data_IF_235721420002
#
_entry.id   IF_235721420002
#
_cell.length_a   1.000
_cell.length_b   1.000
_cell.length_c   1.000
_cell.angle_alpha   90.00
_cell.angle_beta   90.00
_cell.angle_gamma   90.00
#
_symmetry.space_group_name_H-M   'P 1'
#
loop_
_entity.id
_entity.type
_entity.pdbx_description
1 polymer ?
#
# COMPACT_ATOMS: atom_id res chain seq x y z
N UNK A 1 52.73 -5.40 -2.15
CA UNK A 1 52.36 -4.91 -0.59
C UNK A 1 51.01 -4.12 -0.92
N UNK A 2 50.23 -4.00 0.07
CA UNK A 2 48.90 -3.55 -0.70
C UNK A 2 48.51 -2.51 0.52
N UNK A 3 48.40 -1.21 0.56
CA UNK A 3 47.50 -0.36 1.91
C UNK A 3 47.01 0.91 0.38
N UNK A 4 46.02 1.69 0.62
CA UNK A 4 45.22 0.78 1.45
C UNK A 4 43.39 1.36 1.21
N UNK A 5 42.32 0.25 1.12
CA UNK A 5 41.01 1.08 1.92
C UNK A 5 40.65 2.57 1.40
N UNK A 6 39.99 2.42 0.12
CA UNK A 6 39.17 3.45 0.06
C UNK A 6 37.65 2.62 0.89
N UNK A 7 37.32 3.33 1.69
CA UNK A 7 35.93 2.38 2.59
C UNK A 7 34.58 2.83 1.16
N UNK A 8 34.67 1.47 0.88
CA UNK A 8 33.31 1.32 0.72
C UNK A 8 32.13 1.28 2.03
N UNK A 9 31.74 2.38 2.01
CA UNK A 9 30.60 2.61 2.70
C UNK A 9 29.09 2.80 1.48
N UNK A 10 28.89 1.72 0.55
CA UNK A 10 27.71 1.76 0.08
C UNK A 10 27.16 1.08 0.40
N UNK A 11 26.46 0.80 1.21
CA UNK A 11 25.57 0.04 1.57
C UNK A 11 24.40 0.61 2.85
N UNK A 12 23.72 1.68 2.56
CA UNK A 12 22.29 2.14 2.67
C UNK A 12 21.68 2.90 1.51
N UNK A 13 20.87 1.50 0.96
CA UNK A 13 19.70 1.65 0.17
C UNK A 13 18.76 2.75 1.40
N UNK A 14 18.88 3.80 1.50
CA UNK A 14 17.73 4.69 2.47
C UNK A 14 16.67 4.19 1.61
N UNK A 15 15.65 3.31 2.47
CA UNK A 15 14.17 2.93 1.44
C UNK A 15 13.62 3.52 1.97
N UNK A 16 13.56 4.60 0.90
CA UNK A 16 12.03 5.66 0.84
C UNK A 16 11.05 5.12 0.96
N UNK A 17 9.76 6.03 1.76
CA UNK A 17 8.47 5.58 2.09
C UNK A 17 8.32 6.59 0.60
N UNK A 18 6.86 6.21 -0.05
CA UNK A 18 6.58 7.16 -0.90
C UNK A 18 5.06 6.62 -1.31
N UNK A 19 4.03 6.92 -1.97
CA UNK A 19 2.70 6.67 -1.81
C UNK A 19 2.46 5.28 -2.31
N UNK A 20 3.51 5.28 -3.42
CA UNK A 20 3.21 3.77 -3.95
C UNK A 20 3.35 2.35 -2.78
N UNK A 21 5.01 2.32 -2.41
CA UNK A 21 4.83 1.94 -0.67
C UNK A 21 3.86 1.73 0.13
N UNK A 22 3.54 2.77 0.42
CA UNK A 22 2.47 3.13 1.37
C UNK A 22 0.87 2.32 1.08
N UNK A 23 0.81 2.49 -0.30
CA UNK A 23 -0.52 1.52 -0.51
C UNK A 23 -0.33 0.13 -0.61
N UNK A 24 0.89 -0.48 -0.99
CA UNK A 24 1.32 -1.53 -1.03
C UNK A 24 1.62 -2.69 0.23
N UNK A 25 2.23 -1.70 1.32
CA UNK A 25 2.19 -2.11 2.24
C UNK A 25 0.81 -2.09 3.60
N UNK A 26 0.02 -1.07 3.20
CA UNK A 26 -0.98 -1.23 3.86
C UNK A 26 -2.20 -2.34 2.79
N UNK A 27 -1.85 -2.81 1.45
CA UNK A 27 -2.77 -3.71 1.11
C UNK A 27 -2.74 -5.25 1.68
N UNK A 28 -1.04 -5.52 2.10
CA UNK A 28 -1.05 -6.51 2.96
C UNK A 28 -0.88 -6.88 4.47
N UNK A 29 -1.57 -5.74 4.72
CA UNK A 29 -1.38 -5.68 6.65
C UNK A 29 -3.63 -4.97 6.39
N UNK A 30 -4.05 -4.96 4.88
CA UNK A 30 -5.85 -4.46 5.07
C UNK A 30 -6.92 -5.41 6.12
N UNK A 31 -6.53 -6.66 6.37
CA UNK A 31 -7.38 -7.69 6.58
C UNK A 31 -7.07 -7.25 8.18
N UNK A 32 -5.98 -7.64 8.55
CA UNK A 32 -5.85 -6.26 10.35
C UNK A 32 -6.13 -5.55 10.98
N UNK A 33 -7.07 -4.44 9.74
CA UNK A 33 -7.37 -3.46 10.18
C UNK A 33 -8.81 -3.09 9.92
N UNK A 34 -9.25 -4.25 9.26
CA UNK A 34 -10.99 -4.31 9.03
C UNK A 34 -11.55 -5.34 10.54
N UNK A 35 -10.83 -5.80 11.16
CA UNK A 35 -11.09 -6.66 11.86
C UNK A 35 -11.45 -6.70 13.42
N UNK A 36 -12.24 -7.19 13.88
CA UNK A 36 -12.99 -6.90 15.36
C UNK A 36 -11.68 -7.23 16.43
N UNK A 37 -10.84 -7.43 16.05
CA UNK A 37 -9.57 -8.16 16.98
C UNK A 37 -8.82 -6.21 17.61
N UNK A 38 -8.76 -5.52 18.97
CA UNK A 38 -8.07 -4.62 19.25
C UNK A 38 -6.60 -4.62 19.03
N UNK A 39 -6.27 -3.37 18.72
CA UNK A 39 -4.55 -3.12 18.27
C UNK A 39 -3.74 -3.99 19.29
N UNK A 40 -4.21 -3.42 20.64
CA UNK A 40 -3.12 -4.41 21.72
C UNK A 40 -2.97 -5.90 21.26
N UNK A 41 -3.92 -6.05 21.29
CA UNK A 41 -4.21 -7.47 20.67
C UNK A 41 -3.75 -8.59 19.61
N UNK A 42 -3.17 -7.55 18.52
CA UNK A 42 -2.43 -8.34 17.29
C UNK A 42 -1.02 -8.95 17.90
N UNK A 43 -0.58 -9.84 17.23
CA UNK A 43 0.90 -10.03 17.63
C UNK A 43 1.58 -9.44 17.25
N UNK A 44 2.85 -9.13 17.99
CA UNK A 44 3.67 -7.93 18.10
C UNK A 44 4.18 -7.76 16.67
N UNK A 45 4.37 -9.10 15.76
CA UNK A 45 5.23 -8.62 14.15
C UNK A 45 3.86 -7.57 13.63
N UNK A 46 2.62 -7.80 13.80
CA UNK A 46 1.63 -7.06 12.78
C UNK A 46 1.33 -5.75 13.87
N UNK A 47 1.50 -5.74 14.95
CA UNK A 47 2.14 -4.29 15.76
C UNK A 47 2.89 -3.35 14.64
N UNK A 48 3.80 -3.94 14.77
CA UNK A 48 4.80 -2.83 14.28
C UNK A 48 4.69 -2.54 12.95
N UNK A 49 4.00 -3.72 12.14
CA UNK A 49 3.86 -3.48 10.88
C UNK A 49 2.72 -1.99 10.74
N UNK A 50 1.19 -1.82 11.31
CA UNK A 50 0.36 -1.68 11.44
C UNK A 50 1.20 0.22 11.84
N UNK A 51 2.13 0.19 12.90
CA UNK A 51 2.46 1.48 13.43
C UNK A 51 3.31 2.27 12.39
N UNK A 52 4.29 1.43 11.34
CA UNK A 52 5.18 2.02 9.91
C UNK A 52 3.88 2.64 9.43
N UNK A 53 3.06 2.17 8.81
CA UNK A 53 2.04 2.13 8.39
C UNK A 53 1.44 3.62 8.90
N UNK A 54 1.30 3.50 10.13
CA UNK A 54 0.67 4.73 11.07
C UNK A 54 1.47 6.35 10.84
N UNK A 55 2.79 5.95 11.08
CA UNK A 55 3.86 7.10 11.01
C UNK A 55 3.69 7.77 9.68
N UNK A 56 3.41 6.88 8.73
CA UNK A 56 3.72 7.45 7.36
C UNK A 56 2.78 8.03 6.83
N UNK A 57 1.44 7.58 7.50
CA UNK A 57 0.59 8.55 7.07
C UNK A 57 0.40 9.80 7.92
N UNK A 58 1.02 9.84 9.42
CA UNK A 58 0.87 11.04 10.19
C UNK A 58 2.34 11.94 9.33
N UNK A 59 2.89 11.47 8.58
CA UNK A 59 3.99 12.25 8.55
C UNK A 59 3.00 12.89 7.04
N UNK A 60 2.35 12.62 5.87
CA UNK A 60 1.20 12.61 5.09
C UNK A 60 0.69 13.82 5.83
N UNK A 61 0.22 13.51 6.68
CA UNK A 61 -1.04 14.07 6.82
C UNK A 61 -0.06 15.62 8.50
N UNK A 62 0.89 15.43 8.50
CA UNK A 62 1.40 16.64 9.03
C UNK A 62 1.06 16.20 10.26
N UNK A 63 0.80 15.11 11.53
CA UNK A 63 0.52 15.10 12.59
C UNK A 63 2.10 14.26 13.50
N UNK A 64 2.50 14.95 13.98
CA UNK A 64 3.80 15.09 14.59
C UNK A 64 3.27 14.44 16.01
N UNK A 65 2.39 14.71 17.15
CA UNK A 65 1.85 14.25 18.05
C UNK A 65 0.51 14.03 18.02
N UNK A 66 0.10 12.21 18.37
CA UNK A 66 -1.16 11.97 17.90
C UNK A 66 -1.55 11.46 19.26
N UNK A 67 -2.92 11.50 19.24
CA UNK A 67 -3.51 10.03 20.58
C UNK A 67 -4.26 9.44 19.91
N UNK A 68 -4.48 9.45 18.49
CA UNK A 68 -5.09 8.74 17.83
C UNK A 68 -4.40 7.34 17.63
N UNK A 69 -5.65 6.43 17.72
CA UNK A 69 -5.55 5.02 17.62
C UNK A 69 -4.80 4.58 16.10
N UNK A 70 -3.86 3.50 16.03
CA UNK A 70 -3.32 3.24 14.81
C UNK A 70 -4.79 3.20 14.10
N UNK A 71 -5.17 2.38 14.01
CA UNK A 71 -6.41 2.02 13.31
C UNK A 71 -7.34 3.27 12.47
N UNK A 72 -7.39 4.44 13.32
CA UNK A 72 -8.11 5.17 12.99
C UNK A 72 -7.41 5.80 12.12
N UNK A 73 -6.13 6.49 12.35
CA UNK A 73 -5.14 6.79 11.19
C UNK A 73 -5.29 6.55 10.18
N UNK A 74 -5.32 5.14 10.05
CA UNK A 74 -5.13 4.26 8.79
C UNK A 74 -6.64 4.55 7.90
N UNK A 75 -7.84 4.19 8.97
CA UNK A 75 -9.05 4.39 8.50
C UNK A 75 -9.53 5.89 7.93
N UNK A 76 -9.03 7.23 8.34
CA UNK A 76 -8.72 8.10 7.85
C UNK A 76 -8.51 8.28 6.11
N UNK A 77 -7.39 7.29 5.92
CA UNK A 77 -6.87 7.39 4.42
C UNK A 77 -7.59 6.28 3.55
N UNK A 78 -7.78 5.19 4.19
CA UNK A 78 -8.33 4.04 3.10
C UNK A 78 -9.64 3.91 3.41
N UNK A 79 -10.45 3.81 4.49
CA UNK A 79 -11.41 3.41 4.85
C UNK A 79 -13.01 4.28 3.91
N UNK A 80 -13.47 4.10 3.01
CA UNK A 80 -14.75 5.22 2.80
C UNK A 80 -15.19 5.63 3.43
N UNK A 81 -15.83 5.25 4.61
CA UNK A 81 -16.74 5.67 6.11
C UNK A 81 -15.85 6.76 6.51
N UNK A 82 -14.45 6.85 6.28
CA UNK A 82 -13.78 7.76 6.69
C UNK A 82 -12.60 8.82 5.97
N UNK A 83 -12.50 8.80 5.08
CA UNK A 83 -11.18 9.30 4.22
C UNK A 83 -11.78 10.60 3.68
N UNK A 84 -13.50 10.68 3.76
CA UNK A 84 -14.05 11.81 3.30
C UNK A 84 -12.73 13.23 3.71
N UNK A 85 -12.80 13.49 5.04
CA UNK A 85 -12.21 14.72 5.39
C UNK A 85 -11.15 14.88 4.52
N UNK A 86 -9.74 13.56 4.93
CA UNK A 86 -8.79 13.84 4.31
C UNK A 86 -8.68 13.76 2.55
N UNK A 87 -9.56 13.18 1.73
CA UNK A 87 -9.69 13.45 0.39
C UNK A 87 -10.00 15.01 -0.04
N UNK A 88 -10.97 15.32 0.83
CA UNK A 88 -11.06 16.59 0.75
C UNK A 88 -10.15 17.78 0.62
N UNK A 89 -9.44 17.93 1.44
CA UNK A 89 -8.12 18.49 1.46
C UNK A 89 -6.48 18.32 1.09
N UNK A 90 -7.00 17.11 0.20
CA UNK A 90 -6.18 16.23 -0.79
C UNK A 90 -6.45 16.83 -2.54
N UNK A 91 -5.72 17.74 -2.56
CA UNK A 91 -5.81 18.11 -3.76
C UNK A 91 -5.74 17.11 -5.24
N UNK A 92 -6.86 16.96 -5.71
CA UNK A 92 -6.67 16.50 -7.22
C UNK A 92 -7.13 17.01 -8.35
N UNK A 93 -6.26 17.40 -9.18
CA UNK A 93 -6.32 18.44 -10.26
C UNK A 93 -6.82 18.08 -11.55
N UNK A 94 -7.16 18.58 -12.61
CA UNK A 94 -7.83 18.68 -13.79
C UNK A 94 -6.81 17.98 -14.52
N UNK A 95 -5.42 17.81 -14.09
CA UNK A 95 -4.17 17.24 -15.03
C UNK A 95 -4.00 15.70 -14.53
N UNK A 96 -5.07 15.45 -12.95
CA UNK A 96 -4.58 14.25 -12.38
C UNK A 96 -5.48 13.88 -13.08
N UNK A 97 -7.21 14.44 -12.97
CA UNK A 97 -8.05 13.87 -13.60
C UNK A 97 -8.37 13.11 -14.76
N UNK A 98 -7.63 13.92 -15.61
CA UNK A 98 -7.24 13.53 -17.12
C UNK A 98 -6.38 12.32 -17.38
N UNK A 99 -5.56 12.13 -16.68
CA UNK A 99 -4.28 11.25 -16.64
C UNK A 99 -5.09 10.00 -15.75
N UNK A 100 -5.74 9.71 -14.80
CA UNK A 100 -6.69 8.82 -14.43
C UNK A 100 -7.69 8.17 -15.73
N UNK A 101 -8.60 9.58 -15.85
CA UNK A 101 -9.64 9.16 -17.16
C UNK A 101 -8.78 8.27 -18.09
N UNK A 102 -7.34 8.85 -18.99
CA UNK A 102 -6.75 7.76 -19.63
C UNK A 102 -6.28 6.93 -19.33
N UNK A 103 -5.86 6.45 -18.21
CA UNK A 103 -5.23 5.10 -17.58
C UNK A 103 -6.30 4.31 -17.23
N UNK A 104 -7.61 4.85 -17.03
CA UNK A 104 -8.96 4.06 -16.95
C UNK A 104 -9.51 3.39 -18.36
N UNK A 105 -9.12 4.03 -19.62
CA UNK A 105 -9.43 3.79 -20.88
C UNK A 105 -8.28 3.16 -21.66
N UNK A 106 -7.28 2.71 -20.70
CA UNK A 106 -6.33 1.98 -21.46
C UNK A 106 -6.55 0.49 -20.32
N UNK A 107 -7.26 0.23 -19.58
CA UNK A 107 -7.38 -0.85 -19.47
C UNK A 107 -8.95 -1.57 -19.72
N UNK A 108 -9.46 -1.13 -20.64
CA UNK A 108 -10.29 -1.64 -21.16
C UNK A 108 -10.89 -1.75 -22.42
N UNK A 109 -11.36 -2.77 -23.00
CA UNK A 109 -11.44 -3.03 -24.49
C UNK A 109 -12.39 -1.92 -25.32
N UNK A 110 -13.59 -1.68 -24.47
CA UNK A 110 -14.60 -1.14 -24.85
C UNK A 110 -14.55 0.47 -24.30
N UNK A 111 -13.37 0.64 -24.99
CA UNK A 111 -12.90 2.50 -24.60
C UNK A 111 -14.28 3.67 -25.10
N UNK A 112 -15.05 3.28 -25.68
CA UNK A 112 -16.07 4.16 -26.09
C UNK A 112 -17.05 4.38 -25.08
N UNK A 113 -17.51 3.14 -24.22
CA UNK A 113 -18.36 2.98 -23.19
C UNK A 113 -17.57 3.32 -21.96
N UNK A 114 -15.98 3.44 -22.02
CA UNK A 114 -15.58 3.33 -20.83
C UNK A 114 -15.33 5.08 -20.25
N UNK A 115 -15.30 5.72 -22.00
CA UNK A 115 -15.01 7.49 -22.25
C UNK A 115 -16.50 8.11 -22.05
N UNK A 116 -17.69 7.55 -22.44
CA UNK A 116 -18.68 7.85 -21.90
C UNK A 116 -18.76 8.53 -20.61
N UNK A 117 -18.96 7.01 -20.00
CA UNK A 117 -19.20 7.13 -18.57
C UNK A 117 -18.22 7.89 -17.75
N UNK A 118 -17.14 8.09 -18.16
CA UNK A 118 -16.34 9.10 -17.36
C UNK A 118 -16.71 10.72 -17.94
N UNK A 119 -16.98 10.94 -18.76
CA UNK A 119 -17.96 11.98 -18.74
C UNK A 119 -18.27 12.94 -17.17
N UNK A 120 -19.22 11.50 -16.98
CA UNK A 120 -19.98 12.13 -15.89
C UNK A 120 -19.11 12.19 -14.37
N UNK A 121 -18.06 11.46 -14.31
CA UNK A 121 -17.08 11.37 -13.18
C UNK A 121 -16.33 13.07 -13.11
N UNK A 122 -16.67 13.38 -12.02
CA UNK A 122 -16.31 14.81 -11.63
C UNK A 122 -16.42 15.60 -10.34
N UNK A 123 -17.24 14.62 -9.61
CA UNK A 123 -17.48 14.74 -8.00
C UNK A 123 -16.55 13.98 -7.17
N UNK A 124 -16.28 14.40 -5.81
CA UNK A 124 -15.44 14.62 -4.81
C UNK A 124 -15.92 12.50 -4.74
N UNK A 125 -17.06 12.58 -4.18
CA UNK A 125 -18.10 11.41 -4.39
C UNK A 125 -17.68 10.15 -5.46
N UNK A 126 -17.39 10.32 -6.68
CA UNK A 126 -16.83 9.61 -7.44
C UNK A 126 -15.24 8.91 -6.94
N UNK A 127 -14.49 10.26 -6.73
CA UNK A 127 -13.48 9.57 -6.65
C UNK A 127 -13.20 8.63 -5.10
N UNK A 128 -14.37 8.95 -4.11
CA UNK A 128 -14.17 8.41 -3.01
C UNK A 128 -14.91 7.06 -3.32
N UNK A 129 -15.98 6.77 -4.43
CA UNK A 129 -16.16 5.72 -4.39
C UNK A 129 -14.91 4.81 -5.44
N UNK A 130 -14.23 5.51 -6.61
CA UNK A 130 -13.13 4.52 -7.15
C UNK A 130 -12.08 4.21 -6.23
N UNK A 131 -11.47 4.85 -5.31
CA UNK A 131 -10.73 4.79 -4.12
C UNK A 131 -11.44 3.21 -4.20
N UNK A 132 -12.21 3.45 -2.99
CA UNK A 132 -12.84 2.25 -2.31
C UNK A 132 -12.90 0.91 -3.46
N UNK A 133 -13.01 1.14 -4.39
CA UNK A 133 -13.24 -0.10 -5.20
C UNK A 133 -11.86 -0.79 -5.27
N UNK A 134 -11.33 0.67 -6.06
CA UNK A 134 -9.77 0.04 -6.67
C UNK A 134 -9.36 -0.63 -5.13
N UNK A 135 -9.39 -0.21 -4.05
CA UNK A 135 -8.50 -1.00 -2.76
C UNK A 135 -9.03 -2.01 -2.36
N UNK A 136 -10.23 -2.32 -2.47
CA UNK A 136 -11.06 -3.61 -2.30
C UNK A 136 -10.58 -4.98 -3.45
N UNK A 137 -10.26 -4.57 -4.53
CA UNK A 137 -9.84 -5.44 -5.51
C UNK A 137 -8.28 -5.48 -5.10
N UNK A 138 -7.37 -4.73 -4.93
CA UNK A 138 -5.86 -4.57 -4.40
C UNK A 138 -6.23 -5.83 -3.48
N UNK A 139 -6.48 -5.42 -2.25
CA UNK A 139 -7.18 -6.49 -0.91
C UNK A 139 -6.86 -7.17 -1.63
N UNK A 140 -8.02 -8.11 -2.61
CA UNK A 140 -8.42 -9.73 -2.64
C UNK A 140 -7.53 -10.29 -3.42
N UNK A 141 -6.56 -9.53 -4.46
CA UNK A 141 -5.66 -9.79 -4.98
C UNK A 141 -4.43 -10.40 -4.30
N UNK A 142 -4.08 -9.58 -3.47
CA UNK A 142 -2.75 -10.12 -2.16
C UNK A 142 -3.42 -11.37 -1.43
N UNK A 143 -4.46 -11.10 -1.14
CA UNK A 143 -5.28 -12.59 -0.21
C UNK A 143 -5.15 -13.55 -0.99
N UNK A 144 -5.32 -13.64 -2.55
CA UNK A 144 -4.99 -14.87 -3.49
C UNK A 144 -4.05 -15.01 -3.87
N UNK A 145 -2.94 -13.94 -3.80
CA UNK A 145 -1.56 -14.18 -3.70
C UNK A 145 -0.69 -14.68 -2.50
N UNK A 146 -1.25 -14.35 -1.61
CA UNK A 146 -0.81 -15.59 -0.01
C UNK A 146 -1.36 -16.04 -0.32
N UNK A 147 -2.42 -16.82 -0.87
CA UNK A 147 -3.05 -18.14 -0.82
C UNK A 147 -2.26 -19.00 -1.78
N UNK A 148 -1.64 -18.33 -2.37
CA UNK A 148 -0.81 -19.22 -3.47
C UNK A 148 0.37 -19.06 -2.75
N UNK A 149 1.32 -18.68 -2.38
CA UNK A 149 2.15 -18.38 -1.64
C UNK A 149 2.78 -18.91 -0.12
N UNK A 150 1.91 -19.52 0.64
CA UNK A 150 1.35 -20.38 1.91
C UNK A 150 2.20 -21.55 1.83
N UNK A 151 2.96 -21.95 2.73
CA UNK A 151 3.82 -23.16 2.15
C UNK A 151 3.13 -24.29 2.08
N UNK A 152 2.69 -24.66 1.21
CA UNK A 152 2.00 -25.77 0.58
C UNK A 152 2.68 -27.37 1.08
N UNK A 153 1.49 -27.59 1.72
CA UNK A 153 1.71 -28.99 2.30
C UNK A 153 2.51 -30.07 1.34
N UNK A 154 3.45 -30.97 1.84
CA UNK A 154 4.24 -31.76 0.88
C UNK A 154 3.54 -32.63 -0.41
N UNK A 155 2.59 -32.44 -1.06
CA UNK A 155 1.41 -32.91 -1.87
C UNK A 155 2.20 -32.63 -3.26
N UNK A 156 2.66 -33.50 -3.94
CA UNK A 156 2.73 -32.97 -5.75
C UNK A 156 1.92 -32.74 -6.06
N UNK A 157 0.64 -33.04 -6.43
CA UNK A 157 -0.51 -32.42 -6.93
C UNK A 157 -0.66 -31.04 -6.78
N UNK A 158 -0.73 -30.63 -5.94
CA UNK A 158 -1.23 -29.39 -4.83
C UNK A 158 0.44 -28.46 -5.42
N UNK A 159 1.65 -28.54 -4.81
CA UNK A 159 2.92 -27.83 -5.55
C UNK A 159 2.71 -27.84 -7.13
N UNK A 160 2.26 -28.99 -7.75
CA UNK A 160 2.29 -28.61 -9.46
C UNK A 160 1.30 -27.68 -10.07
N UNK A 161 0.06 -27.83 -9.46
CA UNK A 161 -1.30 -26.99 -9.22
C UNK A 161 -0.95 -25.43 -9.10
N UNK A 162 -0.37 -25.24 -7.37
CA UNK A 162 0.26 -23.26 -7.89
C UNK A 162 0.96 -23.52 -8.49
N UNK A 163 2.03 -24.06 -9.01
CA UNK A 163 3.09 -23.41 -10.07
C UNK A 163 2.73 -23.00 -11.25
N UNK A 164 1.46 -23.67 -12.02
CA UNK A 164 1.07 -23.93 -12.75
C UNK A 164 0.34 -22.37 -13.33
N UNK A 165 -0.80 -22.34 -11.45
CA UNK A 165 -1.28 -20.70 -11.93
C UNK A 165 -0.67 -19.92 -11.41
N UNK A 166 0.51 -19.96 -10.64
CA UNK A 166 1.73 -18.61 -10.63
C UNK A 166 2.29 -18.45 -11.90
N UNK A 167 2.65 -19.51 -12.61
CA UNK A 167 3.30 -19.25 -14.09
C UNK A 167 2.27 -18.76 -14.95
N UNK A 168 1.31 -19.08 -14.85
CA UNK A 168 -0.17 -18.27 -15.95
C UNK A 168 -0.55 -16.69 -15.58
N UNK A 169 -0.43 -17.12 -14.52
CA UNK A 169 -1.45 -15.19 -14.15
C UNK A 169 -0.58 -14.00 -13.66
N UNK A 170 0.76 -14.94 -12.90
CA UNK A 170 1.41 -13.87 -11.81
C UNK A 170 2.08 -12.08 -12.34
N UNK A 171 2.40 -12.63 -13.91
CA UNK A 171 2.79 -11.86 -14.83
C UNK A 171 2.02 -10.70 -14.95
N UNK A 172 0.41 -10.99 -15.19
CA UNK A 172 -0.52 -10.74 -15.50
C UNK A 172 -0.77 -9.72 -14.52
N UNK A 173 -1.01 -10.41 -13.25
CA UNK A 173 -1.36 -9.92 -12.42
C UNK A 173 -0.49 -8.73 -11.95
N UNK A 174 0.65 -9.14 -11.30
CA UNK A 174 1.60 -7.91 -11.29
C UNK A 174 1.33 -6.76 -12.35
N UNK A 175 1.25 -6.99 -13.88
CA UNK A 175 0.75 -5.60 -14.20
C UNK A 175 0.07 -4.77 -13.73
N UNK A 176 -1.15 -5.49 -14.00
CA UNK A 176 -2.65 -4.80 -13.24
C UNK A 176 -2.29 -4.37 -12.06
N UNK A 177 -1.74 -4.86 -10.99
CA UNK A 177 -1.67 -4.14 -9.59
C UNK A 177 -0.85 -2.77 -9.75
N UNK A 178 0.13 -3.14 -10.19
CA UNK A 178 1.67 -1.48 -10.50
C UNK A 178 0.12 -0.53 -11.00
N UNK A 179 -0.92 -0.72 -11.91
CA UNK A 179 -1.33 -0.21 -13.13
C UNK A 179 -2.52 0.27 -11.85
N UNK A 180 -2.98 -0.18 -10.81
CA UNK A 180 -4.32 -0.56 -10.37
C UNK A 180 -3.59 0.69 -9.14
N UNK A 181 -2.29 0.23 -8.71
CA UNK A 181 -1.42 1.15 -7.49
C UNK A 181 -1.75 2.51 -8.00
N UNK A 182 -0.84 3.01 -9.28
CA UNK A 182 -1.01 4.17 -9.78
C UNK A 182 -1.81 5.05 -9.69
N UNK A 183 -3.34 4.09 -9.93
CA UNK A 183 -4.69 4.98 -10.09
C UNK A 183 -4.71 4.88 -8.55
N UNK A 184 -4.74 4.03 -7.26
CA UNK A 184 -5.06 4.62 -6.18
C UNK A 184 -4.15 5.55 -5.14
N UNK A 185 -2.69 5.96 -6.11
CA UNK A 185 -1.86 7.10 -5.87
C UNK A 185 -2.82 8.24 -6.49
N UNK A 186 -3.14 8.21 -7.66
CA UNK A 186 -3.24 9.92 -8.45
C UNK A 186 -5.15 9.86 -7.29
N UNK A 187 -5.61 9.25 -6.98
CA UNK A 187 -6.88 9.43 -6.22
C UNK A 187 -6.56 9.60 -4.45
N UNK A 188 -5.83 9.09 -4.18
CA UNK A 188 -4.82 9.66 -2.73
C UNK A 188 -4.80 11.34 -3.10
N UNK A 189 -4.25 11.81 -4.17
CA UNK A 189 -3.82 13.03 -4.19
C UNK A 189 -2.87 13.93 -3.61
N UNK A 190 -2.41 15.28 -4.18
CA UNK A 190 -0.82 15.75 -3.91
C UNK A 190 -0.39 15.81 -2.13
N UNK A 191 -1.38 15.44 -1.42
CA UNK A 191 -0.90 15.23 -0.16
C UNK A 191 0.42 13.86 0.05
N UNK A 192 -0.17 13.39 -0.39
CA UNK A 192 0.41 11.81 -0.84
C UNK A 192 1.79 11.75 -1.78
N UNK A 193 1.97 13.28 -2.63
CA UNK A 193 3.26 13.71 -3.57
C UNK A 193 4.80 13.49 -2.92
N UNK A 194 5.07 13.50 -1.55
CA UNK A 194 5.88 13.51 -0.86
C UNK A 194 6.56 11.93 -0.63
N UNK A 195 8.32 11.90 -0.60
CA UNK A 195 8.81 11.14 -0.30
C UNK A 195 9.25 11.24 1.15
N UNK A 196 9.24 10.10 2.12
CA UNK A 196 10.12 10.46 3.36
C UNK A 196 11.06 9.30 3.42
N UNK A 197 12.26 9.92 4.17
CA UNK A 197 13.17 8.39 4.63
C UNK A 197 12.76 8.04 6.18
N UNK A 198 13.41 6.93 6.10
CA UNK A 198 13.05 6.15 7.57
C UNK A 198 13.65 6.62 8.69
N UNK A 199 15.11 7.80 8.57
CA UNK A 199 15.13 8.45 9.42
C UNK A 199 14.19 10.07 9.82
N UNK A 200 13.73 10.88 9.06
CA UNK A 200 12.91 11.64 8.99
C UNK A 200 11.60 11.36 9.99
N UNK A 201 10.98 9.64 9.46
CA UNK A 201 9.89 8.99 10.18
C UNK A 201 10.12 8.72 12.00
N UNK A 202 11.31 8.30 11.57
CA UNK A 202 12.09 7.48 13.16
C UNK A 202 12.01 9.30 14.35
N UNK A 203 12.88 9.93 13.40
CA UNK A 203 12.68 11.54 14.62
C UNK A 203 11.35 12.53 14.71
N UNK A 204 10.88 12.13 14.13
CA UNK A 204 9.50 12.94 14.15
C UNK A 204 7.91 12.48 14.06
N UNK A 205 8.16 10.96 13.69
CA UNK A 205 6.68 10.46 13.73
C UNK A 205 6.37 9.11 13.87
N UNK A 206 7.49 8.69 15.26
CA UNK A 206 7.35 7.29 15.86
C UNK A 206 7.42 6.28 15.50
N UNK A 207 8.38 6.11 14.17
CA UNK A 207 8.40 4.82 13.66
C UNK A 207 9.23 4.33 14.06
N UNK A 208 8.85 2.60 13.90
CA UNK A 208 9.71 2.06 14.59
C UNK A 208 10.96 1.39 13.95
N UNK A 209 11.82 1.39 14.93
CA UNK A 209 13.07 1.35 14.61
C UNK A 209 13.47 -0.09 14.31
N UNK A 210 12.98 -1.20 14.65
CA UNK A 210 13.29 -2.56 14.36
C UNK A 210 13.31 -2.77 12.83
N UNK A 211 13.84 -3.75 12.42
CA UNK A 211 14.18 -3.97 10.86
C UNK A 211 13.37 -5.28 10.30
N UNK A 212 13.12 -5.13 9.07
CA UNK A 212 12.82 -6.73 8.80
C UNK A 212 13.08 -7.56 9.13
N UNK A 213 14.35 -7.56 8.61
CA UNK A 213 15.15 -9.24 8.95
C UNK A 213 14.85 -9.55 10.83
N UNK A 214 14.68 -8.21 11.45
CA UNK A 214 14.64 -8.73 13.17
C UNK A 214 13.24 -9.10 13.22
N UNK A 215 12.23 -8.67 12.57
CA UNK A 215 11.10 -9.27 12.83
C UNK A 215 10.78 -10.51 11.87
N UNK A 216 11.42 -10.67 11.14
CA UNK A 216 11.15 -12.43 10.55
C UNK A 216 12.35 -13.07 11.52
N UNK A 217 12.89 -12.47 11.90
CA UNK A 217 13.43 -13.50 13.02
C UNK A 217 13.10 -13.91 13.87
N UNK A 218 11.79 -12.60 14.40
CA UNK A 218 10.84 -12.76 15.83
C UNK A 218 9.78 -13.47 15.41
N UNK A 219 9.54 -13.71 14.29
CA UNK A 219 8.10 -14.52 13.97
C UNK A 219 8.81 -16.08 13.85
N UNK A 220 10.41 -16.32 13.23
CA UNK A 220 10.49 -17.70 13.23
C UNK A 220 10.54 -18.42 15.13
N UNK A 221 10.73 -17.29 15.28
CA UNK A 221 10.73 -17.97 17.17
C UNK A 221 10.07 -17.92 17.88
N UNK A 222 8.51 -17.44 17.69
CA UNK A 222 7.36 -17.04 18.29
C UNK A 222 6.19 -17.64 17.21
#
# INVERSE_FOLDING_TARGET
MNVGQSNNILCCDCASWNAHRLVNEYVKIAWMVNDTVPFENLPWDNQVRILRITSVIRAYLGLESCIFEPFDIIGSVFLNSENKEVLSHSEFSNADLTLLKQKLCQTTEEKWRMEHLLRHFQTDSDREQLLTILLRYRIAIEDFENMLSAKLDKRTGTYIGVNVVQNLYNPVIKNCNNMMDDMIVLLLGNTFNRAFTERELIERFDYPIITDKELFEWRINN
#
